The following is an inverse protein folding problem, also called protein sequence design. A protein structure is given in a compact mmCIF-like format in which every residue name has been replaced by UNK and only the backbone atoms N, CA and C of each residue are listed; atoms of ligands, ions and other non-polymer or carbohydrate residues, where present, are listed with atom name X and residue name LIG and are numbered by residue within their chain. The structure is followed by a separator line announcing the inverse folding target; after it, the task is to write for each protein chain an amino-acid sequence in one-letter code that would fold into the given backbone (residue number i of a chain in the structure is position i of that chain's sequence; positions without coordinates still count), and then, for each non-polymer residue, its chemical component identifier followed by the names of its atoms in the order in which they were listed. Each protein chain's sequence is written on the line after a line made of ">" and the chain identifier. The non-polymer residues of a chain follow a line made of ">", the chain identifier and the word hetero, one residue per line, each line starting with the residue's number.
data_IF_508617201465
#
_entry.id   IF_508617201465
#
_cell.length_a   1.000
_cell.length_b   1.000
_cell.length_c   1.000
_cell.angle_alpha   90.00
_cell.angle_beta   90.00
_cell.angle_gamma   90.00
#
_symmetry.space_group_name_H-M   'P 1'
#
loop_
_entity.id
_entity.type
_entity.pdbx_description
1 polymer ?
#
# COMPACT_ATOMS: atom_id res chain seq x y z
N UNK A 1 -16.74 20.31 35.28
CA UNK A 1 -15.37 20.62 33.78
C UNK A 1 -15.19 19.36 33.32
N UNK A 2 -14.39 19.32 33.63
CA UNK A 2 -13.67 17.86 33.30
C UNK A 2 -14.60 16.99 32.69
N UNK A 3 -15.61 16.49 33.36
CA UNK A 3 -15.86 15.13 32.79
C UNK A 3 -17.01 15.40 31.64
N UNK A 4 -17.55 17.17 30.88
CA UNK A 4 -17.95 17.14 29.90
C UNK A 4 -16.72 17.72 28.73
N UNK A 5 -15.33 17.38 29.01
CA UNK A 5 -14.68 17.30 27.95
C UNK A 5 -14.36 15.87 27.83
N UNK A 6 -14.31 15.21 28.43
CA UNK A 6 -14.49 13.59 28.67
C UNK A 6 -15.06 13.28 27.55
N UNK A 7 -16.68 13.52 27.92
CA UNK A 7 -17.78 13.17 26.95
C UNK A 7 -17.66 13.71 25.48
N UNK A 8 -17.25 14.86 25.51
CA UNK A 8 -16.96 15.80 23.94
C UNK A 8 -15.99 14.96 23.53
N UNK A 9 -15.01 14.58 23.92
CA UNK A 9 -13.49 13.96 23.37
C UNK A 9 -14.25 12.39 22.76
N UNK A 10 -14.92 11.40 23.31
CA UNK A 10 -15.37 9.84 23.27
C UNK A 10 -16.52 10.40 22.13
N UNK A 11 -17.33 11.56 22.06
CA UNK A 11 -18.08 11.69 20.80
C UNK A 11 -17.78 11.72 19.86
N UNK A 12 -16.84 12.77 19.26
CA UNK A 12 -15.49 12.54 18.56
C UNK A 12 -15.43 11.55 17.95
N UNK A 13 -14.68 10.88 18.76
CA UNK A 13 -13.79 9.35 18.40
C UNK A 13 -14.94 8.29 18.03
N UNK A 14 -15.92 8.49 18.63
CA UNK A 14 -17.21 7.48 18.05
C UNK A 14 -17.96 7.49 16.64
N UNK A 15 -17.89 8.63 16.35
CA UNK A 15 -18.12 9.62 15.13
C UNK A 15 -17.22 9.07 13.84
N UNK A 16 -15.99 9.26 14.37
CA UNK A 16 -14.87 8.82 13.02
C UNK A 16 -14.42 7.41 13.30
N UNK A 17 -14.98 6.51 14.47
CA UNK A 17 -14.71 5.44 14.51
C UNK A 17 -15.94 5.02 13.07
N UNK A 18 -16.98 5.30 13.39
CA UNK A 18 -18.45 5.31 12.83
C UNK A 18 -18.01 5.22 10.95
N UNK A 19 -17.37 6.64 10.89
CA UNK A 19 -16.72 7.25 9.49
C UNK A 19 -16.39 6.03 8.61
N UNK A 20 -15.21 5.55 9.58
CA UNK A 20 -14.17 4.83 9.28
C UNK A 20 -14.41 3.65 9.00
N UNK A 21 -15.15 2.59 9.79
CA UNK A 21 -15.86 1.30 9.49
C UNK A 21 -16.60 1.84 8.23
N UNK A 22 -17.29 2.89 7.67
CA UNK A 22 -18.18 2.70 6.51
C UNK A 22 -17.56 2.61 5.71
N UNK A 23 -16.12 3.25 5.42
CA UNK A 23 -15.15 2.97 4.21
C UNK A 23 -14.55 2.05 4.49
N UNK A 24 -14.05 1.09 5.28
CA UNK A 24 -13.24 -0.14 5.45
C UNK A 24 -13.77 -1.02 4.64
N UNK A 25 -15.36 -1.28 4.04
CA UNK A 25 -16.46 -2.27 2.99
C UNK A 25 -14.88 -1.56 1.23
N UNK A 26 -14.82 -0.28 1.53
CA UNK A 26 -14.30 0.04 0.28
C UNK A 26 -12.84 0.18 -0.23
N UNK A 27 -12.02 -0.31 1.09
CA UNK A 27 -10.93 -0.71 1.12
C UNK A 27 -10.42 -1.70 1.54
N UNK A 28 -11.21 -2.75 1.45
CA UNK A 28 -10.86 -4.28 1.45
C UNK A 28 -10.26 -4.83 0.11
N UNK A 29 -9.47 -5.65 -0.42
CA UNK A 29 -8.88 -6.49 -0.89
C UNK A 29 -10.22 -7.87 -1.58
N UNK A 30 -10.40 -7.62 -3.16
CA UNK A 30 -11.21 -8.94 -3.45
C UNK A 30 -10.56 -10.30 -2.49
N UNK A 31 -11.59 -10.90 -2.00
CA UNK A 31 -11.16 -12.83 -1.63
C UNK A 31 -11.00 -13.33 -2.56
N UNK A 32 -11.96 -13.28 -3.34
CA UNK A 32 -11.53 -13.78 -5.08
C UNK A 32 -10.53 -13.85 -5.72
N UNK A 33 -10.38 -12.85 -5.25
CA UNK A 33 -8.65 -12.61 -6.12
C UNK A 33 -7.37 -12.79 -5.45
N UNK A 34 -7.17 -12.87 -4.09
CA UNK A 34 -6.37 -13.37 -3.19
C UNK A 34 -5.87 -14.78 -3.21
N UNK A 35 -7.47 -15.00 -3.27
CA UNK A 35 -7.01 -17.09 -3.19
C UNK A 35 -6.39 -17.66 -3.94
N UNK A 36 -7.09 -16.84 -5.56
CA UNK A 36 -6.30 -17.34 -6.39
C UNK A 36 -4.31 -17.14 -6.62
N UNK A 37 -3.72 -16.07 -5.44
CA UNK A 37 -2.33 -15.71 -5.16
C UNK A 37 -2.04 -17.21 -4.42
N UNK A 38 -2.29 -16.82 -3.72
CA UNK A 38 -2.61 -18.35 -2.53
C UNK A 38 -2.52 -19.62 -3.30
N UNK A 39 -3.39 -19.64 -3.83
CA UNK A 39 -3.58 -21.22 -4.60
C UNK A 39 -2.39 -21.28 -5.67
N UNK A 40 -1.98 -20.66 -6.22
CA UNK A 40 -0.60 -20.49 -7.20
C UNK A 40 0.19 -21.63 -7.12
N UNK A 41 0.68 -21.76 -8.06
CA UNK A 41 2.22 -22.76 -8.30
C UNK A 41 3.26 -21.58 -8.45
N UNK A 42 4.26 -21.98 -8.12
CA UNK A 42 5.42 -21.12 -8.49
C UNK A 42 6.13 -21.74 -9.82
N UNK A 43 5.34 -21.25 -10.81
CA UNK A 43 6.25 -21.48 -12.12
C UNK A 43 6.85 -20.31 -12.64
N UNK A 44 7.08 -19.32 -12.02
CA UNK A 44 7.32 -18.18 -13.00
C UNK A 44 6.89 -17.26 -13.36
N UNK A 45 5.30 -17.49 -13.88
CA UNK A 45 3.94 -17.18 -15.10
C UNK A 45 3.18 -16.38 -14.65
N UNK A 46 3.03 -16.51 -12.98
CA UNK A 46 2.12 -15.70 -12.24
C UNK A 46 2.40 -15.42 -10.70
N UNK A 47 1.42 -14.44 -10.34
CA UNK A 47 1.93 -14.31 -8.93
C UNK A 47 1.43 -15.07 -8.17
N UNK A 48 2.47 -14.87 -7.10
CA UNK A 48 2.13 -16.24 -6.12
C UNK A 48 1.92 -15.49 -4.80
N UNK A 49 1.58 -16.08 -3.23
CA UNK A 49 1.45 -16.07 -1.87
C UNK A 49 3.08 -14.92 -1.87
N UNK A 50 4.13 -15.66 -1.89
CA UNK A 50 5.42 -15.70 -1.77
C UNK A 50 6.03 -14.59 -2.75
N UNK A 51 5.48 -14.13 -3.63
CA UNK A 51 6.41 -13.10 -4.57
C UNK A 51 5.26 -12.19 -3.84
N UNK A 52 4.55 -12.05 -3.41
CA UNK A 52 3.59 -10.73 -3.01
C UNK A 52 3.88 -10.03 -1.29
N UNK A 53 4.46 -11.40 -0.54
CA UNK A 53 5.18 -11.17 0.53
C UNK A 53 6.69 -10.67 0.60
N UNK A 54 7.53 -10.94 -1.50
CA UNK A 54 8.41 -10.49 -1.26
C UNK A 54 8.76 -9.15 -1.33
N UNK A 55 7.54 -8.65 -2.49
CA UNK A 55 7.01 -7.22 -2.21
C UNK A 55 6.58 -6.91 -1.06
N UNK A 56 6.24 -6.84 -0.21
CA UNK A 56 5.45 -6.21 1.05
C UNK A 56 7.00 -5.90 2.11
N UNK A 57 8.05 -6.69 1.65
CA UNK A 57 8.94 -6.91 2.70
C UNK A 57 10.21 -5.85 1.96
N UNK A 58 10.04 -5.43 0.36
CA UNK A 58 10.71 -4.37 -0.12
C UNK A 58 10.15 -3.25 0.93
N UNK A 59 8.42 -2.94 0.31
CA UNK A 59 8.00 -1.78 1.09
C UNK A 59 8.04 -1.05 2.21
N UNK A 60 8.33 -2.57 3.41
CA UNK A 60 8.70 -2.20 4.74
C UNK A 60 9.95 -1.44 4.41
N UNK A 61 10.91 -2.02 3.94
CA UNK A 61 11.72 -1.60 3.82
C UNK A 61 12.51 -0.09 3.35
N UNK A 62 11.52 0.21 2.05
CA UNK A 62 11.72 1.25 1.69
C UNK A 62 10.96 2.02 3.16
N UNK A 63 9.40 2.22 3.01
CA UNK A 63 9.37 2.75 4.33
C UNK A 63 10.67 3.33 5.35
N UNK A 64 11.06 2.15 5.97
CA UNK A 64 12.00 2.46 7.35
C UNK A 64 13.38 3.04 6.83
N UNK A 65 13.62 3.38 5.23
CA UNK A 65 14.57 3.99 4.66
C UNK A 65 14.33 5.18 4.64
N UNK A 66 13.48 5.39 4.32
CA UNK A 66 12.78 7.16 3.92
C UNK A 66 12.26 7.47 5.60
N UNK A 67 12.09 6.81 6.37
CA UNK A 67 11.83 7.24 8.00
C UNK A 67 10.43 8.01 7.59
N UNK A 68 9.49 7.14 6.73
CA UNK A 68 7.74 7.31 6.84
C UNK A 68 7.29 6.73 7.51
N UNK A 69 5.90 7.23 7.92
CA UNK A 69 4.82 6.98 8.93
C UNK A 69 4.30 5.29 8.65
N UNK A 70 3.82 4.29 9.90
CA UNK A 70 3.71 2.80 9.45
C UNK A 70 1.93 3.13 9.04
N UNK A 71 1.38 4.60 8.96
CA UNK A 71 0.11 4.56 7.85
C UNK A 71 0.46 4.41 6.77
N UNK A 72 1.75 4.98 5.87
CA UNK A 72 2.20 4.65 4.82
C UNK A 72 2.72 3.03 4.18
N UNK A 73 3.18 3.11 5.12
CA UNK A 73 3.45 1.20 4.97
C UNK A 73 1.83 0.72 4.92
N UNK A 74 1.08 0.90 5.97
CA UNK A 74 -0.37 -0.08 5.73
C UNK A 74 -0.94 0.30 4.63
N UNK A 75 -1.15 1.78 4.31
CA UNK A 75 -1.76 2.04 3.14
C UNK A 75 -0.84 1.61 1.44
N UNK A 76 0.22 1.55 1.43
CA UNK A 76 1.16 0.91 0.37
C UNK A 76 0.43 -0.51 0.05
N UNK A 77 0.70 -1.12 1.16
CA UNK A 77 -0.16 -2.77 1.55
C UNK A 77 -1.39 -2.75 0.79
N UNK A 78 -2.04 -1.83 1.58
CA UNK A 78 -3.49 -1.95 1.04
C UNK A 78 -3.74 -1.68 -0.38
N UNK A 79 -3.41 -1.02 -1.00
CA UNK A 79 -3.15 -0.56 -2.42
C UNK A 79 -2.73 -1.65 -3.39
N UNK A 80 -1.80 -2.17 -2.83
CA UNK A 80 -1.15 -3.46 -3.79
C UNK A 80 -2.04 -4.65 -3.65
N UNK A 81 -2.81 -5.09 -2.58
CA UNK A 81 -3.38 -6.37 -2.77
C UNK A 81 -5.10 -5.81 -2.85
N UNK A 82 -5.18 -4.53 -3.23
CA UNK A 82 -6.49 -4.29 -3.90
C UNK A 82 -6.17 -4.60 -5.60
N UNK A 83 -4.95 -3.80 -5.65
CA UNK A 83 -4.72 -4.47 -7.10
C UNK A 83 -4.51 -5.34 -7.89
N UNK A 84 -3.86 -6.54 -7.18
CA UNK A 84 -3.13 -7.81 -7.14
C UNK A 84 -4.99 -8.64 -7.19
N UNK A 85 -5.68 -8.41 -6.44
CA UNK A 85 -6.66 -8.87 -6.14
C UNK A 85 -7.86 -8.79 -7.25
N UNK A 86 -7.51 -7.55 -8.78
CA UNK A 86 -8.63 -7.27 -9.63
C UNK A 86 -7.66 -7.55 -11.09
N UNK A 87 -6.52 -7.24 -11.09
CA UNK A 87 -5.59 -7.82 -12.10
C UNK A 87 -5.22 -9.01 -12.05
N UNK A 88 -4.81 -9.23 -13.19
CA UNK A 88 -3.96 -10.72 -13.26
C UNK A 88 -2.18 -9.77 -13.93
N UNK A 89 -1.51 -9.33 -13.02
CA UNK A 89 0.06 -9.09 -13.36
C UNK A 89 0.86 -10.26 -13.19
N UNK A 90 2.02 -10.10 -13.84
CA UNK A 90 3.14 -10.80 -14.44
C UNK A 90 3.78 -10.71 -13.22
N UNK A 91 4.54 -11.40 -12.79
CA UNK A 91 6.07 -11.50 -11.71
C UNK A 91 7.06 -10.49 -12.19
N UNK A 92 6.96 -10.42 -13.16
CA UNK A 92 7.87 -8.69 -13.91
C UNK A 92 7.46 -7.79 -13.67
N UNK A 93 6.28 -7.74 -13.56
CA UNK A 93 5.99 -6.26 -13.47
C UNK A 93 5.55 -5.74 -11.92
N UNK A 94 5.33 -6.55 -10.72
CA UNK A 94 5.72 -6.48 -9.21
C UNK A 94 6.26 -5.26 -9.05
N UNK A 95 7.25 -5.37 -9.12
CA UNK A 95 8.16 -4.18 -8.36
C UNK A 95 7.82 -3.05 -9.33
N UNK A 96 6.95 -2.72 -10.07
CA UNK A 96 6.40 -1.57 -10.96
C UNK A 96 5.37 -1.28 -9.63
N UNK A 97 4.20 -1.87 -10.07
CA UNK A 97 2.85 -2.07 -9.28
C UNK A 97 3.47 -1.37 -7.75
N UNK A 98 4.53 -1.89 -6.79
CA UNK A 98 4.80 -2.21 -5.91
C UNK A 98 4.71 -1.10 -5.29
N UNK A 99 5.84 -0.29 -6.47
CA UNK A 99 6.47 0.98 -5.92
C UNK A 99 5.71 2.17 -6.38
N UNK A 100 4.95 2.03 -7.75
CA UNK A 100 3.54 2.97 -7.95
C UNK A 100 2.41 3.07 -6.29
N UNK A 101 2.19 1.80 -5.82
CA UNK A 101 1.64 1.69 -4.95
C UNK A 101 1.96 2.56 -3.41
N UNK A 102 3.06 2.09 -3.68
CA UNK A 102 4.15 3.18 -2.54
C UNK A 102 4.11 4.63 -2.60
N UNK A 103 4.35 5.35 -4.02
CA UNK A 103 4.51 6.56 -4.49
C UNK A 103 3.58 6.95 -4.09
N UNK A 104 1.90 6.14 -4.33
CA UNK A 104 0.40 6.98 -3.78
C UNK A 104 0.27 6.86 -2.62
N UNK A 105 0.61 6.34 -1.41
CA UNK A 105 0.56 5.89 -0.44
C UNK A 105 1.76 7.14 0.25
N UNK A 106 2.73 7.32 0.07
CA UNK A 106 3.59 8.56 0.14
C UNK A 106 2.97 9.89 0.12
N UNK A 107 2.61 10.13 -1.55
CA UNK A 107 1.65 11.17 -1.53
C UNK A 107 0.84 11.67 -0.91
N UNK A 108 -0.43 10.34 0.01
CA UNK A 108 -1.77 10.71 0.18
C UNK A 108 -1.27 10.98 1.76
N UNK A 109 -0.37 10.21 2.73
CA UNK A 109 0.31 10.21 3.74
C UNK A 109 1.22 11.60 4.37
N UNK A 110 2.15 10.88 4.03
CA UNK A 110 3.15 11.93 4.03
C UNK A 110 3.03 13.87 3.72
N UNK A 111 3.39 14.75 4.41
CA UNK A 111 3.63 16.14 3.95
C UNK A 111 4.48 15.95 2.79
N UNK A 112 3.73 17.08 1.60
CA UNK A 112 4.64 17.56 0.24
C UNK A 112 6.29 17.08 0.26
N UNK A 113 6.69 18.31 1.35
CA UNK A 113 8.20 17.84 1.35
C UNK A 113 8.39 17.25 1.37
N UNK A 114 8.27 16.17 2.21
CA UNK A 114 9.17 14.79 2.40
C UNK A 114 8.65 13.61 1.08
N UNK A 115 8.14 14.08 0.40
CA UNK A 115 7.81 13.24 -0.98
C UNK A 115 8.80 13.27 -1.84
N UNK A 116 9.24 11.78 -2.11
CA UNK A 116 10.54 11.77 -2.70
C UNK A 116 10.26 12.20 -4.39
N UNK A 117 11.55 12.52 -4.99
CA UNK A 117 10.82 12.50 -6.80
C UNK A 117 11.08 10.90 -7.23
N UNK A 118 10.44 10.98 -8.07
CA UNK A 118 9.74 9.59 -8.96
C UNK A 118 11.39 8.50 -9.26
N UNK A 119 12.30 9.65 -9.41
CA UNK A 119 14.00 8.99 -10.08
C UNK A 119 14.37 8.57 -8.65
N UNK A 120 14.15 9.29 -7.67
CA UNK A 120 15.10 9.11 -6.38
C UNK A 120 14.63 7.46 -5.82
N UNK A 121 13.09 7.28 -5.98
CA UNK A 121 12.44 6.17 -5.39
C UNK A 121 13.31 4.89 -6.63
N UNK A 122 12.94 5.34 -8.02
CA UNK A 122 13.50 4.01 -8.62
C UNK A 122 15.13 4.03 -8.26
N UNK A 123 15.54 5.00 -8.37
CA UNK A 123 17.00 4.72 -8.01
C UNK A 123 17.26 3.94 -6.48
N UNK A 124 16.45 3.94 -5.61
CA UNK A 124 17.20 3.96 -4.54
C UNK A 124 16.12 2.03 -4.01
N UNK A 125 14.77 1.85 -4.84
CA UNK A 125 14.67 0.56 -4.86
C UNK A 125 15.54 -0.39 -5.72
N UNK A 126 15.96 0.13 -6.56
CA UNK A 126 17.19 -0.54 -7.58
C UNK A 126 16.02 -1.35 -8.86
N UNK A 127 14.79 -1.23 -8.60
CA UNK A 127 14.19 -1.32 -10.10
C UNK A 127 14.47 -0.96 -11.35
N UNK A 128 14.37 -1.92 -12.32
CA UNK A 128 14.74 -1.64 -13.56
C UNK A 128 13.02 -1.15 -14.62
N UNK A 129 12.82 -0.05 -13.94
CA UNK A 129 11.72 0.54 -15.01
C UNK A 129 11.90 1.86 -15.11
N UNK A 130 11.16 3.31 -15.68
CA UNK A 130 11.48 3.86 -16.42
C UNK A 130 10.30 4.90 -14.72
N UNK A 131 10.74 6.33 -15.21
CA UNK A 131 9.74 7.44 -14.29
C UNK A 131 8.50 7.02 -14.96
N UNK A 132 8.26 7.24 -16.32
CA UNK A 132 7.55 7.23 -17.53
C UNK A 132 6.34 6.00 -17.17
N UNK A 133 6.95 4.81 -16.86
CA UNK A 133 6.27 3.09 -16.21
C UNK A 133 5.79 3.46 -14.93
N UNK A 134 5.93 4.34 -14.13
CA UNK A 134 5.89 4.31 -12.47
C UNK A 134 4.76 5.61 -12.65
N UNK A 135 4.49 6.67 -13.90
CA UNK A 135 3.59 7.59 -14.00
C UNK A 135 2.21 7.10 -14.92
N UNK A 136 2.12 5.67 -15.18
CA UNK A 136 1.02 5.57 -16.09
C UNK A 136 0.14 4.59 -15.48
#
# INVERSE_FOLDING_TARGET
>A
MIEVLTTTDSQKLLHQLNALLEQESRCQPKVCGLRLIESAHDNGLRMTARLRDFEVKDLLSLTQFFGFDTETFSLAVNLLDRFLSKMKVQPKHLGCVGLSCFYLAVKSIEEERNVPLATDLIRISQYRFTVSDLMR
#
